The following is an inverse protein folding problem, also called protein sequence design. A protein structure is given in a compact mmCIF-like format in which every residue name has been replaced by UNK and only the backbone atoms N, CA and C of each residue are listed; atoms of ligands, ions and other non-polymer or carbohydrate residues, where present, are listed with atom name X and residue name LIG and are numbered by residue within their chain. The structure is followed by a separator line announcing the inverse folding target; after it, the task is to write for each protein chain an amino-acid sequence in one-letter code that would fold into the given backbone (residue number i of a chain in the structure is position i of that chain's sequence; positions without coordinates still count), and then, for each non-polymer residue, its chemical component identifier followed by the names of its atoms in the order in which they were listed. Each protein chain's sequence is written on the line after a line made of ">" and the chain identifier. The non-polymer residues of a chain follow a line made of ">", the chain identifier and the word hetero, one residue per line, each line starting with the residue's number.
data_IF_402380475084
#
_entry.id   IF_402380475084
#
_cell.length_a   1.000
_cell.length_b   1.000
_cell.length_c   1.000
_cell.angle_alpha   90.00
_cell.angle_beta   90.00
_cell.angle_gamma   90.00
#
_symmetry.space_group_name_H-M   'P 1'
#
loop_
_entity.id
_entity.type
_entity.pdbx_description
1 polymer ?
#
# COMPACT_ATOMS: atom_id res chain seq x y z
N UNK A 1 38.70 21.94 -1.98
CA UNK A 1 37.51 21.44 -2.88
C UNK A 1 36.64 22.33 -3.39
N UNK A 2 37.09 23.21 -4.71
CA UNK A 2 36.12 24.30 -5.29
C UNK A 2 34.59 23.71 -5.76
N UNK A 3 33.80 24.79 -5.54
CA UNK A 3 32.03 23.87 -5.69
C UNK A 3 32.02 23.74 -7.06
N UNK A 4 32.99 24.23 -8.73
CA UNK A 4 32.94 23.55 -9.52
C UNK A 4 33.68 22.16 -9.63
N UNK A 5 34.41 22.07 -8.97
CA UNK A 5 35.10 20.73 -8.23
C UNK A 5 34.07 19.21 -8.48
N UNK A 6 32.94 19.85 -7.36
CA UNK A 6 32.38 18.91 -6.69
C UNK A 6 30.86 18.82 -7.66
N UNK A 7 30.56 19.86 -8.27
CA UNK A 7 29.24 20.10 -9.17
C UNK A 7 29.83 18.98 -10.31
N UNK A 8 31.06 19.30 -11.20
CA UNK A 8 31.74 18.04 -11.74
C UNK A 8 31.77 16.50 -11.69
N UNK A 9 32.16 16.45 -9.96
CA UNK A 9 31.85 15.30 -9.79
C UNK A 9 30.62 14.19 -10.02
N UNK A 10 29.72 15.29 -8.81
CA UNK A 10 28.49 15.15 -8.92
C UNK A 10 27.76 14.36 -10.19
N UNK A 11 27.61 15.07 -11.37
CA UNK A 11 27.50 14.86 -12.54
C UNK A 11 28.31 13.47 -13.18
N UNK A 12 29.34 13.22 -12.96
CA UNK A 12 29.74 12.56 -13.71
C UNK A 12 30.69 11.18 -12.93
N UNK A 13 29.98 10.95 -11.60
CA UNK A 13 30.52 10.22 -11.01
C UNK A 13 29.49 8.82 -11.50
N UNK A 14 28.57 8.70 -11.72
CA UNK A 14 27.96 7.14 -12.35
C UNK A 14 28.41 7.16 -13.71
N UNK A 15 28.76 7.73 -14.66
CA UNK A 15 29.24 7.97 -16.27
C UNK A 15 30.85 7.15 -16.54
N UNK A 16 31.68 7.39 -15.21
CA UNK A 16 33.33 7.61 -15.52
C UNK A 16 33.70 6.52 -14.47
N UNK A 17 34.94 6.09 -14.44
CA UNK A 17 35.43 5.64 -13.65
C UNK A 17 36.50 6.46 -12.83
N UNK A 18 36.95 5.82 -11.55
CA UNK A 18 37.65 6.26 -10.74
C UNK A 18 39.07 7.21 -11.16
N UNK A 19 39.67 6.58 -12.13
CA UNK A 19 40.85 6.87 -12.32
C UNK A 19 40.56 8.16 -13.94
N UNK A 20 39.36 7.38 -14.39
CA UNK A 20 38.85 9.10 -15.70
C UNK A 20 38.89 10.30 -15.02
N UNK A 21 38.32 10.13 -13.84
CA UNK A 21 37.61 11.47 -13.01
C UNK A 21 38.73 11.74 -12.12
N UNK A 22 39.76 11.28 -11.83
CA UNK A 22 40.70 11.86 -10.60
C UNK A 22 42.14 12.10 -11.83
N UNK A 23 42.15 11.84 -13.47
CA UNK A 23 42.65 12.64 -14.34
C UNK A 23 42.30 14.06 -14.80
N UNK A 24 40.98 13.61 -15.11
CA UNK A 24 40.31 14.90 -15.33
C UNK A 24 40.18 16.13 -13.93
N UNK A 25 40.51 15.63 -13.00
CA UNK A 25 40.38 16.40 -11.70
C UNK A 25 41.50 16.84 -11.37
N UNK A 26 42.75 16.38 -12.09
CA UNK A 26 44.32 16.41 -10.94
C UNK A 26 43.97 16.33 -9.78
N UNK A 27 43.27 14.90 -9.45
CA UNK A 27 42.87 14.70 -8.26
C UNK A 27 44.02 13.12 -8.18
N UNK A 28 43.70 12.61 -6.65
CA UNK A 28 44.32 11.43 -6.51
C UNK A 28 42.95 10.17 -6.96
N UNK A 29 43.28 8.92 -7.14
CA UNK A 29 42.16 7.86 -7.71
C UNK A 29 41.44 7.51 -6.02
N UNK A 30 42.10 7.63 -4.92
CA UNK A 30 41.93 7.77 -3.62
C UNK A 30 41.07 8.39 -3.38
N UNK A 31 41.12 9.62 -3.97
CA UNK A 31 40.25 11.09 -3.39
C UNK A 31 38.66 10.69 -3.93
N UNK A 32 38.67 10.90 -5.30
CA UNK A 32 37.25 10.26 -6.08
C UNK A 32 36.71 8.53 -5.38
N UNK A 33 37.22 7.94 -4.79
CA UNK A 33 36.72 6.60 -4.50
C UNK A 33 36.37 6.90 -3.08
N UNK A 34 37.19 7.65 -2.08
CA UNK A 34 36.85 8.23 -0.91
C UNK A 34 35.33 9.22 -1.27
N UNK A 35 35.17 10.21 -1.97
CA UNK A 35 34.38 10.63 -2.97
C UNK A 35 32.79 10.06 -2.72
N UNK A 36 33.28 9.07 -4.17
CA UNK A 36 32.22 8.21 -4.35
C UNK A 36 31.58 7.72 -3.24
N UNK A 37 32.58 7.04 -1.89
CA UNK A 37 31.98 6.13 -1.06
C UNK A 37 31.00 7.19 0.12
N UNK A 38 31.53 8.59 0.23
CA UNK A 38 30.97 9.63 1.00
C UNK A 38 29.41 10.14 0.79
N UNK A 39 29.10 10.32 -0.82
CA UNK A 39 28.36 11.05 -1.60
C UNK A 39 26.89 9.53 -0.91
N UNK A 40 25.80 10.33 -1.00
CA UNK A 40 24.47 9.39 -1.06
C UNK A 40 24.51 8.57 -2.14
N UNK A 41 24.57 7.36 -2.16
CA UNK A 41 23.93 6.87 -3.79
C UNK A 41 23.15 7.25 -4.72
N UNK A 42 23.36 8.23 -5.74
CA UNK A 42 22.99 8.95 -6.40
C UNK A 42 22.17 8.24 -7.59
N UNK A 43 22.35 6.75 -7.53
CA UNK A 43 21.72 5.49 -8.34
C UNK A 43 20.65 5.20 -8.00
N UNK A 44 19.16 6.73 -8.06
CA UNK A 44 17.85 6.35 -8.55
C UNK A 44 17.90 5.31 -9.57
N UNK A 45 17.91 4.23 -9.48
CA UNK A 45 17.43 3.42 -10.92
C UNK A 45 16.04 4.11 -11.34
N UNK A 46 16.10 4.10 -13.43
CA UNK A 46 14.99 4.67 -14.19
C UNK A 46 13.88 4.00 -12.92
N UNK A 47 13.81 3.19 -12.77
CA UNK A 47 12.73 2.40 -11.98
C UNK A 47 12.09 3.22 -10.54
N UNK A 48 12.92 3.77 -9.93
CA UNK A 48 12.86 4.45 -8.59
C UNK A 48 12.36 5.48 -8.91
N UNK A 49 12.68 6.38 -9.88
CA UNK A 49 11.86 7.59 -10.41
C UNK A 49 10.91 7.75 -11.17
N UNK A 50 10.43 6.77 -11.85
CA UNK A 50 9.23 6.33 -12.10
C UNK A 50 7.99 5.64 -10.91
N UNK A 51 8.36 5.27 -10.13
CA UNK A 51 7.69 5.22 -8.70
C UNK A 51 7.53 6.74 -8.00
N UNK A 52 8.58 6.84 -7.83
CA UNK A 52 7.96 8.75 -7.37
C UNK A 52 7.45 9.89 -8.22
N UNK A 53 7.39 9.71 -10.05
CA UNK A 53 6.72 10.13 -10.67
C UNK A 53 5.45 9.78 -10.66
N UNK A 54 5.21 8.99 -10.14
CA UNK A 54 3.54 8.16 -10.48
C UNK A 54 3.27 8.58 -8.62
N UNK A 55 4.12 8.38 -7.73
CA UNK A 55 3.22 9.28 -6.51
C UNK A 55 2.99 10.51 -6.57
N UNK A 56 3.59 11.35 -7.08
CA UNK A 56 3.44 13.01 -7.01
C UNK A 56 2.02 13.45 -7.36
N UNK A 57 1.46 12.10 -8.98
CA UNK A 57 0.03 11.85 -9.61
C UNK A 57 -1.06 11.17 -8.32
N UNK A 58 -0.43 11.47 -7.32
CA UNK A 58 -1.48 10.77 -6.39
C UNK A 58 -2.52 11.61 -5.67
N UNK A 59 -3.80 11.02 -5.29
CA UNK A 59 -4.41 12.61 -4.90
C UNK A 59 -4.05 13.03 -3.31
N UNK A 60 -3.15 12.43 -2.63
CA UNK A 60 -3.03 12.55 -1.32
C UNK A 60 -1.20 12.73 -1.30
N UNK A 61 -0.86 13.19 -2.73
CA UNK A 61 0.58 13.90 -2.29
C UNK A 61 0.45 15.43 -1.95
N UNK A 62 -0.49 15.97 -2.45
CA UNK A 62 -0.68 17.63 -1.98
C UNK A 62 -0.86 17.42 -0.43
N UNK A 63 -1.62 16.60 -0.01
CA UNK A 63 -2.09 16.04 1.51
C UNK A 63 -0.69 16.03 1.83
N UNK A 64 -0.15 15.13 1.95
CA UNK A 64 1.58 14.92 2.38
C UNK A 64 2.24 16.12 2.45
N UNK A 65 2.40 17.18 1.57
CA UNK A 65 3.20 18.40 1.28
C UNK A 65 2.89 19.38 1.79
N UNK A 66 1.02 19.59 2.77
CA UNK A 66 1.04 20.35 3.34
C UNK A 66 1.01 19.66 5.05
N UNK A 67 1.22 18.61 5.55
CA UNK A 67 1.94 17.93 6.54
C UNK A 67 3.19 18.07 7.03
N UNK A 68 4.05 17.86 5.95
CA UNK A 68 5.10 17.39 6.52
C UNK A 68 6.23 18.63 5.87
N UNK A 69 6.99 18.55 6.73
CA UNK A 69 8.20 19.49 6.32
C UNK A 69 9.41 18.84 5.49
N UNK A 70 10.20 19.91 4.42
CA UNK A 70 10.60 19.74 3.41
C UNK A 70 11.85 18.26 3.52
N UNK A 71 12.28 18.28 4.59
CA UNK A 71 13.16 17.07 4.95
C UNK A 71 12.38 15.33 5.54
N UNK A 72 11.20 15.65 6.25
CA UNK A 72 10.65 14.65 6.22
C UNK A 72 9.75 14.31 4.71
N UNK A 73 9.90 14.94 3.78
CA UNK A 73 8.92 14.48 2.47
C UNK A 73 10.01 14.00 1.63
N UNK A 74 11.27 14.11 1.84
CA UNK A 74 12.86 13.35 1.44
C UNK A 74 12.74 12.37 2.11
N UNK A 75 12.41 12.47 3.22
CA UNK A 75 12.48 11.01 4.20
C UNK A 75 11.02 10.08 3.88
N UNK A 76 9.95 10.75 3.40
CA UNK A 76 8.84 9.54 3.04
C UNK A 76 9.02 9.02 1.36
N UNK A 77 9.92 10.27 0.24
CA UNK A 77 9.79 9.55 -0.54
C UNK A 77 10.74 8.56 -0.75
N UNK A 78 11.93 8.76 0.15
CA UNK A 78 12.72 7.16 0.24
C UNK A 78 12.31 6.35 0.54
N UNK A 79 11.30 6.02 1.28
CA UNK A 79 10.15 5.38 2.20
C UNK A 79 9.39 4.39 1.40
N UNK A 80 8.90 5.22 0.35
CA UNK A 80 7.60 4.85 -0.58
C UNK A 80 8.41 4.06 -1.40
N UNK A 81 9.44 4.72 -2.39
CA UNK A 81 10.14 3.70 -3.18
C UNK A 81 10.81 2.35 -2.73
N UNK A 82 11.26 2.28 -1.70
CA UNK A 82 11.74 1.17 -0.56
C UNK A 82 10.61 0.43 -0.54
N UNK A 83 9.15 0.66 0.21
CA UNK A 83 8.36 -0.50 0.49
C UNK A 83 7.79 -0.94 -1.06
N UNK A 84 7.55 0.10 -2.52
CA UNK A 84 7.27 0.26 -3.68
C UNK A 84 7.99 -1.40 -4.20
N UNK A 85 8.95 -0.91 -4.14
CA UNK A 85 10.13 -2.34 -4.85
C UNK A 85 10.15 -3.20 -4.10
N UNK A 86 9.58 -3.21 -2.63
CA UNK A 86 9.77 -4.26 -1.82
C UNK A 86 8.15 -5.28 -2.39
N UNK A 87 7.36 -4.80 -2.55
CA UNK A 87 5.87 -5.29 -3.15
C UNK A 87 5.82 -5.36 -4.21
N UNK A 88 6.31 -4.93 -5.72
CA UNK A 88 6.45 -5.17 -6.50
C UNK A 88 4.85 -4.86 -7.05
N UNK A 89 3.60 -5.71 -6.59
CA UNK A 89 2.64 -5.27 -6.93
C UNK A 89 1.69 -4.78 -5.66
N UNK A 90 1.35 -3.42 -6.05
CA UNK A 90 0.97 -2.52 -4.53
C UNK A 90 -0.45 -2.01 -5.78
N UNK A 91 -1.36 -2.63 -4.82
CA UNK A 91 -2.89 -1.97 -5.37
C UNK A 91 -2.78 -0.88 -4.65
N UNK A 92 -4.08 0.38 -5.26
CA UNK A 92 -4.22 1.03 -4.51
C UNK A 92 -4.89 1.49 -2.90
N UNK A 93 -5.21 0.14 -2.52
CA UNK A 93 -5.42 0.14 -1.33
C UNK A 93 -4.09 -0.50 -0.27
N UNK A 94 -2.81 -1.04 -0.74
CA UNK A 94 -2.04 -0.83 -0.01
C UNK A 94 -1.37 0.62 -0.61
N UNK A 95 -0.95 1.19 -1.58
CA UNK A 95 -0.80 2.88 -1.17
C UNK A 95 -1.34 2.94 -0.43
N UNK A 96 -2.56 3.40 0.13
CA UNK A 96 -2.98 4.02 1.18
C UNK A 96 -2.45 3.85 2.43
N UNK A 97 -2.35 1.95 2.10
CA UNK A 97 -1.78 1.87 4.00
C UNK A 97 -0.44 2.20 3.98
N UNK A 98 0.39 2.10 3.04
CA UNK A 98 1.77 2.58 2.78
C UNK A 98 1.93 3.90 3.29
N UNK A 99 1.01 4.73 2.70
CA UNK A 99 1.36 6.00 2.80
C UNK A 99 0.80 6.45 4.18
N UNK A 100 -0.10 5.85 4.89
CA UNK A 100 0.05 5.86 6.25
C UNK A 100 0.60 5.18 7.46
N UNK A 101 1.66 4.09 6.83
CA UNK A 101 2.74 3.77 7.67
C UNK A 101 3.72 4.50 7.37
N UNK A 102 4.26 5.29 6.38
CA UNK A 102 5.35 6.26 6.60
C UNK A 102 5.03 7.19 7.46
N UNK A 103 3.67 7.32 7.18
CA UNK A 103 3.54 8.85 7.94
C UNK A 103 3.57 8.27 9.38
N UNK A 104 3.10 7.49 9.61
CA UNK A 104 3.02 7.76 11.37
C UNK A 104 4.56 7.04 11.98
N UNK A 105 5.49 6.49 10.98
CA UNK A 105 7.22 6.34 11.29
C UNK A 105 7.69 7.89 11.17
N UNK A 106 6.99 8.51 10.56
CA UNK A 106 7.57 10.61 10.76
C UNK A 106 6.99 11.26 12.25
N UNK A 107 5.95 10.86 11.89
CA UNK A 107 5.40 11.36 13.63
C UNK A 107 5.48 10.98 15.16
N UNK A 108 6.43 9.47 14.65
CA UNK A 108 7.41 8.82 15.95
C UNK A 108 8.50 9.08 15.76
N UNK A 109 9.46 10.05 14.88
CA UNK A 109 10.21 10.44 14.86
C UNK A 109 10.18 11.54 15.45
N UNK A 110 8.99 12.58 15.07
CA UNK A 110 8.53 13.88 15.66
C UNK A 110 9.07 13.84 17.27
N UNK A 111 7.82 12.60 17.67
CA UNK A 111 7.83 12.62 19.15
C UNK A 111 8.92 12.18 20.02
N UNK A 112 9.95 11.37 18.96
CA UNK A 112 11.32 10.97 19.96
C UNK A 112 12.33 12.05 19.84
N UNK A 113 11.98 12.95 18.88
CA UNK A 113 12.89 14.44 18.55
C UNK A 113 12.10 15.32 19.66
N UNK A 114 10.89 15.68 19.67
CA UNK A 114 10.77 16.87 21.26
C UNK A 114 10.50 15.83 22.24
N UNK A 115 10.67 14.51 22.45
CA UNK A 115 11.24 13.88 23.77
C UNK A 115 12.42 14.14 24.37
N UNK A 116 13.36 14.42 23.41
CA UNK A 116 14.79 14.43 23.53
C UNK A 116 15.25 15.87 24.18
N UNK A 117 14.51 17.13 23.61
CA UNK A 117 14.46 18.41 23.18
C UNK A 117 13.86 18.52 25.00
N UNK A 118 12.80 17.59 25.79
CA UNK A 118 12.09 17.94 26.79
C UNK A 118 13.13 17.63 27.95
N UNK A 119 13.99 16.12 27.06
CA UNK A 119 14.64 15.85 28.65
C UNK A 119 16.18 16.92 28.35
N UNK A 120 16.51 17.42 27.53
CA UNK A 120 17.86 18.63 27.89
C UNK A 120 17.04 19.89 28.77
N UNK A 121 15.65 19.70 28.50
CA UNK A 121 14.89 21.23 29.24
C UNK A 121 15.00 21.40 30.87
N UNK A 122 14.34 19.49 31.23
CA UNK A 122 14.33 19.10 32.60
C UNK A 122 15.87 19.19 32.83
N UNK A 123 16.69 18.61 32.36
CA UNK A 123 18.33 18.35 32.87
C UNK A 123 18.49 19.90 33.09
N UNK A 124 18.37 21.07 32.13
CA UNK A 124 18.51 22.27 32.72
C UNK A 124 18.07 22.94 33.61
N UNK A 125 16.77 22.56 33.94
CA UNK A 125 16.25 23.49 34.82
C UNK A 125 16.57 22.46 35.95
N UNK A 126 17.07 21.33 36.50
CA UNK A 126 17.79 20.51 37.52
C UNK A 126 18.99 21.06 37.69
N UNK A 127 19.44 21.49 36.73
CA UNK A 127 21.07 22.10 37.29
C UNK A 127 20.70 23.71 38.09
N UNK A 128 19.90 24.31 37.25
CA UNK A 128 19.50 25.63 38.08
C UNK A 128 18.88 25.55 39.09
N UNK A 129 17.95 25.16 39.34
CA UNK A 129 17.43 24.29 40.85
C UNK A 129 18.70 24.24 41.49
N UNK A 130 19.75 23.25 41.53
CA UNK A 130 20.82 22.91 42.19
C UNK A 130 21.93 23.67 42.28
N UNK A 131 21.82 24.58 41.42
CA UNK A 131 22.60 26.05 41.35
C UNK A 131 22.69 26.79 42.23
N UNK A 132 21.08 27.03 42.37
CA UNK A 132 20.35 27.92 43.15
C UNK A 132 20.69 27.33 44.95
N UNK A 133 20.27 25.90 45.11
CA UNK A 133 20.41 25.35 46.42
C UNK A 133 21.71 25.52 46.74
N UNK A 134 22.42 24.98 46.26
CA UNK A 134 24.03 25.19 46.38
C UNK A 134 24.36 26.44 47.42
N UNK A 135 23.79 27.71 46.92
CA UNK A 135 24.12 29.01 47.38
C UNK A 135 23.81 28.98 49.09
N UNK A 136 24.80 29.66 49.93
CA UNK A 136 24.74 29.98 51.44
C UNK A 136 22.81 29.85 51.87
N UNK A 137 22.10 29.64 52.46
CA UNK A 137 20.54 29.76 52.69
C UNK A 137 20.07 31.25 52.66
N UNK A 138 21.30 32.58 53.47
CA UNK A 138 20.89 33.86 52.86
C UNK A 138 20.74 34.26 51.41
N UNK A 139 21.10 33.84 50.78
CA UNK A 139 21.60 34.02 49.42
C UNK A 139 20.60 33.37 48.05
N UNK A 140 19.72 32.09 48.73
CA UNK A 140 19.00 31.59 48.27
C UNK A 140 17.45 32.45 47.36
N UNK A 141 17.11 32.39 46.20
CA UNK A 141 16.21 33.01 46.17
C UNK A 141 15.08 31.58 46.23
N UNK A 142 14.16 31.68 47.29
CA UNK A 142 12.89 30.79 46.93
C UNK A 142 11.89 31.00 46.16
N UNK A 143 12.11 32.38 45.81
CA UNK A 143 10.39 32.63 44.93
C UNK A 143 11.21 32.07 43.56
N UNK A 144 12.58 31.92 42.84
CA UNK A 144 12.94 31.58 41.86
C UNK A 144 13.27 29.93 41.69
N UNK A 145 13.32 29.53 43.08
CA UNK A 145 13.18 27.95 43.21
C UNK A 145 12.21 27.16 42.84
N UNK A 146 11.03 28.02 44.06
CA UNK A 146 9.96 27.64 43.09
C UNK A 146 9.17 27.57 41.92
N UNK A 147 9.39 28.81 41.22
CA UNK A 147 9.09 28.78 39.95
C UNK A 147 9.82 27.72 38.91
N UNK A 148 11.22 27.66 39.22
CA UNK A 148 11.93 26.23 38.31
C UNK A 148 11.21 24.97 38.40
N UNK A 149 10.61 25.17 40.01
CA UNK A 149 10.01 23.79 40.34
C UNK A 149 9.05 23.82 39.33
N UNK A 150 8.19 24.71 39.77
CA UNK A 150 6.66 24.55 38.82
C UNK A 150 7.06 24.49 37.08
N UNK A 151 8.30 25.08 36.30
CA UNK A 151 8.50 24.21 35.19
C UNK A 151 8.64 23.32 35.14
N UNK A 152 9.50 22.66 36.17
CA UNK A 152 10.53 21.15 35.72
C UNK A 152 8.97 20.22 36.13
N UNK A 153 8.07 20.53 36.73
CA UNK A 153 6.63 19.48 36.61
C UNK A 153 6.32 19.50 35.53
N UNK A 154 5.88 21.20 35.10
CA UNK A 154 4.85 21.19 33.64
C UNK A 154 6.14 20.15 32.79
N UNK A 155 7.23 20.53 32.37
CA UNK A 155 8.24 19.54 31.33
C UNK A 155 8.11 18.01 31.59
N UNK A 156 8.05 17.73 33.56
CA UNK A 156 7.97 16.09 33.40
C UNK A 156 6.36 15.88 33.37
N UNK A 157 5.44 16.28 33.38
CA UNK A 157 3.80 16.12 32.71
C UNK A 157 4.01 15.79 31.10
N UNK A 158 4.93 16.71 30.12
CA UNK A 158 4.69 17.21 28.74
C UNK A 158 6.01 15.67 28.33
N UNK A 159 6.46 15.10 29.25
CA UNK A 159 7.98 14.36 29.05
C UNK A 159 6.56 12.49 29.23
N UNK A 160 6.07 13.09 29.94
CA UNK A 160 5.24 11.49 30.26
C UNK A 160 3.98 11.47 28.62
N UNK A 161 3.40 12.84 28.67
CA UNK A 161 2.32 12.97 27.33
C UNK A 161 2.56 12.31 26.54
N UNK A 162 3.99 12.59 25.74
CA UNK A 162 4.71 12.45 24.59
C UNK A 162 5.40 11.12 24.97
N UNK A 163 5.78 9.99 25.81
CA UNK A 163 5.86 8.81 26.43
C UNK A 163 4.68 7.75 25.34
N UNK A 164 3.32 8.73 26.20
CA UNK A 164 1.90 7.47 26.23
C UNK A 164 1.64 7.74 25.00
N UNK A 165 1.90 9.16 23.87
CA UNK A 165 1.64 9.42 22.67
C UNK A 165 3.02 8.48 21.97
N UNK A 166 4.29 8.29 21.98
CA UNK A 166 4.96 7.43 21.22
C UNK A 166 4.35 5.95 21.37
N UNK A 167 4.07 5.47 22.59
CA UNK A 167 3.62 4.35 22.63
C UNK A 167 2.75 3.74 21.94
N UNK A 168 1.32 4.76 21.84
CA UNK A 168 0.19 4.74 20.71
C UNK A 168 0.51 4.72 19.44
N UNK A 169 1.21 5.56 18.70
CA UNK A 169 1.77 5.65 17.22
C UNK A 169 2.68 4.24 17.15
N UNK A 170 3.54 4.14 17.87
CA UNK A 170 4.04 2.83 17.38
C UNK A 170 3.11 1.47 17.37
N UNK A 171 2.08 1.51 18.68
CA UNK A 171 1.32 0.01 18.48
C UNK A 171 0.32 0.30 17.42
N UNK A 172 -0.10 1.45 16.91
CA UNK A 172 -0.30 1.42 15.56
C UNK A 172 0.10 1.01 14.04
N UNK A 173 1.16 1.59 14.49
CA UNK A 173 2.48 1.09 13.16
C UNK A 173 2.40 -0.11 13.17
N UNK A 174 3.06 -0.86 14.48
CA UNK A 174 2.91 -1.94 13.99
C UNK A 174 1.74 -3.21 13.66
N UNK A 175 0.48 -2.73 14.31
CA UNK A 175 -0.54 -3.03 13.76
C UNK A 175 -1.10 -2.82 12.08
N UNK A 176 -0.88 -1.67 11.69
CA UNK A 176 -1.09 -1.11 10.16
C UNK A 176 0.31 -1.75 9.22
N UNK A 177 1.11 -2.41 9.86
CA UNK A 177 2.09 -3.25 9.30
C UNK A 177 1.79 -5.03 9.57
N UNK A 178 1.12 -4.96 10.33
CA UNK A 178 0.77 -6.35 10.13
C UNK A 178 -0.15 -6.55 9.22
N UNK A 179 -1.01 -5.83 9.10
CA UNK A 179 -2.30 -5.65 8.34
C UNK A 179 -1.92 -5.94 7.12
N UNK A 180 -1.19 -4.77 6.93
CA UNK A 180 -0.29 -4.44 4.96
C UNK A 180 0.04 -5.97 4.73
N UNK A 181 0.77 -6.80 5.65
CA UNK A 181 1.41 -8.23 5.20
C UNK A 181 0.04 -9.04 5.14
N UNK A 182 -0.54 -9.15 6.21
CA UNK A 182 -1.44 -10.56 6.46
C UNK A 182 -3.04 -10.19 4.92
N UNK A 183 -3.11 -8.64 4.72
CA UNK A 183 -3.90 -8.56 3.14
C UNK A 183 -3.27 -9.13 2.25
N UNK A 184 -1.80 -9.23 2.22
CA UNK A 184 -0.80 -10.01 0.98
C UNK A 184 -1.06 -11.40 1.00
N UNK A 185 -0.82 -11.84 2.57
CA UNK A 185 -0.83 -13.23 2.52
C UNK A 185 -2.33 -13.89 2.00
N UNK A 186 -3.07 -13.37 2.70
CA UNK A 186 -4.37 -13.70 2.33
C UNK A 186 -4.90 -13.74 0.80
N UNK A 187 -4.25 -12.76 0.05
CA UNK A 187 -4.79 -12.49 -1.86
C UNK A 187 -3.88 -13.54 -2.52
N UNK A 188 -2.46 -14.38 -1.77
CA UNK A 188 -1.17 -14.74 -2.43
C UNK A 188 -2.28 -16.46 -2.49
N UNK A 189 -2.55 -16.63 -0.98
CA UNK A 189 -3.82 -18.08 -0.61
C UNK A 189 -4.40 -17.86 -1.48
N UNK A 190 -5.60 -16.82 -1.78
CA UNK A 190 -7.11 -16.89 -2.70
C UNK A 190 -6.45 -17.22 -3.86
N UNK A 191 -4.90 -16.52 -4.74
CA UNK A 191 -4.58 -16.89 -5.81
C UNK A 191 -4.37 -18.43 -6.33
N UNK A 192 -3.46 -19.01 -4.99
CA UNK A 192 -2.99 -20.50 -4.96
C UNK A 192 -4.56 -21.41 -4.59
N UNK A 193 -5.49 -21.42 -4.55
CA UNK A 193 -6.59 -22.17 -4.11
C UNK A 193 -7.20 -21.68 -5.62
N UNK A 194 -7.42 -20.68 -6.22
CA UNK A 194 -8.07 -20.21 -7.41
C UNK A 194 -7.18 -21.07 -8.34
N UNK A 195 -6.18 -21.75 -8.59
CA UNK A 195 -5.29 -22.50 -9.51
C UNK A 195 -6.03 -23.87 -9.10
N UNK A 196 -5.94 -24.01 -7.85
CA UNK A 196 -6.12 -25.76 -7.32
C UNK A 196 -7.61 -26.11 -8.03
N UNK A 197 -8.88 -24.57 -7.86
CA UNK A 197 -10.20 -24.97 -8.22
C UNK A 197 -10.10 -25.21 -9.67
N UNK A 198 -8.94 -24.49 -10.40
CA UNK A 198 -9.39 -24.72 -12.00
C UNK A 198 -8.71 -26.33 -12.25
N UNK A 199 -7.65 -26.48 -11.51
CA UNK A 199 -7.10 -27.85 -12.22
C UNK A 199 -8.36 -28.99 -10.88
N UNK A 200 -8.92 -28.82 -10.30
CA UNK A 200 -9.93 -29.89 -9.73
C UNK A 200 -10.84 -29.68 -10.33
N UNK A 201 -11.65 -28.44 -11.14
CA UNK A 201 -12.62 -28.42 -12.30
C UNK A 201 -12.10 -29.31 -13.46
N UNK A 202 -10.83 -29.21 -14.05
CA UNK A 202 -10.52 -30.16 -15.19
C UNK A 202 -10.54 -31.39 -14.90
N UNK A 203 -9.96 -31.73 -13.43
CA UNK A 203 -9.72 -33.48 -13.04
C UNK A 203 -11.48 -33.86 -12.93
N UNK A 204 -12.16 -33.25 -12.55
CA UNK A 204 -13.62 -33.92 -12.35
C UNK A 204 -14.32 -33.90 -13.57
N UNK A 205 -14.28 -33.14 -14.25
CA UNK A 205 -14.69 -33.07 -15.82
C UNK A 205 -13.40 -34.12 -17.13
N UNK A 206 -12.50 -34.25 -16.56
CA UNK A 206 -11.97 -35.74 -16.83
C UNK A 206 -12.05 -37.11 -16.59
N UNK A 207 -12.91 -37.12 -15.36
CA UNK A 207 -13.57 -38.07 -14.36
C UNK A 207 -15.03 -38.91 -15.58
N UNK A 208 -14.51 -40.10 -15.61
CA UNK A 208 -15.56 -40.62 -16.86
C UNK A 208 -16.62 -40.94 -15.89
N UNK A 209 -16.89 -40.69 -14.39
CA UNK A 209 -18.44 -40.90 -13.89
C UNK A 209 -19.38 -39.43 -13.74
N UNK A 210 -18.44 -38.32 -14.13
CA UNK A 210 -19.02 -37.05 -14.29
C UNK A 210 -19.63 -36.56 -15.52
N UNK A 211 -18.42 -37.26 -16.58
CA UNK A 211 -19.02 -37.37 -18.02
C UNK A 211 -20.19 -38.16 -18.24
N UNK A 212 -20.31 -39.29 -17.54
CA UNK A 212 -21.76 -40.07 -18.22
C UNK A 212 -22.56 -39.49 -17.12
N UNK A 213 -22.58 -38.78 -16.14
CA UNK A 213 -24.28 -38.01 -15.27
C UNK A 213 -24.32 -36.86 -16.13
N UNK A 214 -23.26 -36.46 -16.45
CA UNK A 214 -23.69 -35.10 -17.59
C UNK A 214 -24.44 -35.72 -18.56
N UNK A 215 -23.60 -36.66 -18.85
CA UNK A 215 -24.35 -37.08 -21.23
C UNK A 215 -25.69 -37.36 -20.52
N UNK A 216 -26.49 -38.14 -19.59
CA UNK A 216 -27.60 -38.46 -19.19
C UNK A 216 -28.30 -37.66 -18.46
N UNK A 217 -27.94 -36.25 -18.06
CA UNK A 217 -28.78 -35.06 -17.79
C UNK A 217 -28.75 -34.50 -19.09
N UNK A 218 -27.99 -34.09 -19.96
CA UNK A 218 -27.97 -33.36 -21.40
C UNK A 218 -29.08 -34.37 -21.92
N UNK A 219 -29.00 -35.90 -21.77
CA UNK A 219 -30.28 -36.64 -22.51
C UNK A 219 -31.76 -36.15 -22.17
N UNK A 220 -31.43 -36.26 -20.77
CA UNK A 220 -32.43 -36.17 -20.57
C UNK A 220 -33.67 -35.14 -20.83
N UNK A 221 -32.33 -33.60 -20.38
CA UNK A 221 -33.05 -32.21 -21.16
C UNK A 221 -33.20 -32.10 -22.86
N UNK A 222 -32.85 -32.57 -23.79
CA UNK A 222 -33.05 -32.82 -24.79
C UNK A 222 -33.85 -34.00 -25.09
N UNK A 223 -34.49 -34.98 -24.55
CA UNK A 223 -35.72 -36.15 -24.80
C UNK A 223 -36.85 -35.19 -23.81
N UNK A 224 -36.61 -33.86 -23.00
CA UNK A 224 -37.86 -33.02 -22.40
C UNK A 224 -38.21 -31.82 -23.45
N UNK A 225 -36.79 -31.44 -23.98
CA UNK A 225 -36.76 -30.76 -25.12
C UNK A 225 -37.88 -30.87 -26.40
N UNK A 226 -37.73 -31.92 -26.84
CA UNK A 226 -38.11 -33.24 -27.75
C UNK A 226 -39.69 -33.14 -27.44
N UNK A 227 -39.95 -33.50 -26.08
CA UNK A 227 -41.41 -33.60 -25.84
C UNK A 227 -42.29 -32.42 -25.90
N UNK A 228 -41.67 -31.36 -25.46
CA UNK A 228 -42.11 -30.03 -25.09
C UNK A 228 -42.24 -29.84 -26.36
N UNK A 229 -41.68 -30.12 -27.25
CA UNK A 229 -41.37 -29.18 -28.84
C UNK A 229 -42.24 -30.00 -29.26
N UNK A 230 -42.85 -31.31 -29.21
CA UNK A 230 -43.90 -32.14 -29.71
C UNK A 230 -45.76 -31.57 -29.17
N UNK A 231 -45.37 -31.51 -27.78
CA UNK A 231 -46.68 -30.88 -26.90
C UNK A 231 -47.03 -29.48 -27.53
N UNK A 232 -45.79 -28.54 -28.01
CA UNK A 232 -46.13 -27.30 -27.83
C UNK A 232 -46.19 -27.16 -29.74
N UNK A 233 -46.50 -28.54 -30.43
CA UNK A 233 -46.25 -28.56 -31.92
C UNK A 233 -47.91 -28.96 -32.53
N UNK A 234 -48.83 -28.93 -30.98
CA UNK A 234 -49.96 -29.61 -31.52
C UNK A 234 -51.29 -28.37 -31.28
N UNK A 235 -52.13 -28.70 -31.52
CA UNK A 235 -53.36 -27.25 -31.69
C UNK A 235 -53.42 -27.58 -29.82
N UNK A 236 -53.43 -26.58 -29.66
CA UNK A 236 -54.15 -26.64 -27.98
C UNK A 236 -55.03 -25.58 -27.73
N UNK A 237 -56.40 -25.89 -27.13
CA UNK A 237 -57.40 -24.86 -26.80
C UNK A 237 -57.34 -24.33 -25.59
N UNK A 238 -56.93 -22.81 -24.99
CA UNK A 238 -56.56 -21.79 -24.53
C UNK A 238 -57.94 -21.65 -23.38
N UNK A 239 -57.81 -20.89 -22.18
CA UNK A 239 -58.96 -20.91 -21.36
C UNK A 239 -60.03 -20.31 -21.47
N UNK A 240 -59.79 -19.28 -22.51
CA UNK A 240 -60.24 -18.10 -23.72
C UNK A 240 -61.55 -18.73 -24.50
N UNK A 241 -61.25 -20.37 -24.85
CA UNK A 241 -62.27 -20.76 -26.29
C UNK A 241 -61.20 -21.06 -27.39
N UNK A 242 -60.18 -20.25 -27.55
CA UNK A 242 -59.40 -20.21 -28.59
C UNK A 242 -58.25 -21.36 -28.93
N UNK A 243 -58.40 -21.57 -29.86
CA UNK A 243 -57.69 -23.20 -30.61
C UNK A 243 -56.06 -21.91 -31.57
N UNK A 244 -54.74 -22.39 -30.85
CA UNK A 244 -53.63 -22.02 -31.59
C UNK A 244 -52.87 -23.01 -31.55
N UNK A 245 -51.46 -22.59 -32.33
CA UNK A 245 -50.90 -23.95 -32.06
C UNK A 245 -49.19 -23.04 -31.46
N UNK A 246 -49.08 -23.07 -30.64
CA UNK A 246 -48.20 -22.40 -29.69
C UNK A 246 -46.35 -22.04 -30.61
N UNK A 247 -46.43 -23.12 -30.76
CA UNK A 247 -44.70 -23.40 -31.88
C UNK A 247 -45.03 -23.43 -33.81
N UNK A 248 -45.16 -22.32 -34.05
CA UNK A 248 -44.99 -22.51 -35.78
C UNK A 248 -43.60 -22.61 -36.30
N UNK A 249 -43.14 -23.90 -36.61
CA UNK A 249 -41.94 -23.80 -37.90
C UNK A 249 -42.42 -24.87 -39.21
N UNK A 250 -40.85 -24.74 -39.82
CA UNK A 250 -41.24 -25.55 -40.83
C UNK A 250 -41.87 -26.75 -40.98
N UNK A 251 -42.03 -27.22 -40.18
CA UNK A 251 -42.33 -28.92 -40.05
C UNK A 251 -43.86 -28.82 -39.36
N UNK A 252 -43.85 -27.94 -38.40
CA UNK A 252 -45.59 -28.03 -38.09
C UNK A 252 -46.84 -26.90 -38.74
N UNK A 253 -46.40 -25.98 -39.64
CA UNK A 253 -47.09 -25.79 -40.39
C UNK A 253 -47.49 -26.41 -41.83
N UNK A 254 -48.68 -26.97 -41.27
CA UNK A 254 -49.64 -28.19 -42.53
C UNK A 254 -51.11 -26.77 -42.81
N UNK A 255 -50.96 -26.79 -44.33
CA UNK A 255 -51.99 -25.99 -44.73
C UNK A 255 -53.26 -26.78 -44.00
N UNK A 256 -54.46 -26.01 -43.82
CA UNK A 256 -55.63 -26.73 -43.39
C UNK A 256 -56.32 -27.06 -44.92
N UNK A 257 -56.60 -28.42 -45.19
CA UNK A 257 -57.57 -29.23 -45.86
C UNK A 257 -58.46 -28.32 -45.92
N UNK A 258 -59.00 -27.87 -47.05
CA UNK A 258 -60.28 -27.15 -47.51
C UNK A 258 -60.98 -28.25 -46.92
N UNK A 259 -62.01 -27.64 -45.96
CA UNK A 259 -63.54 -27.73 -45.77
C UNK A 259 -64.24 -27.70 -46.89
N UNK A 260 -64.77 -28.87 -47.25
CA UNK A 260 -66.22 -29.33 -48.49
C UNK A 260 -67.17 -28.87 -48.01
N UNK A 261 -67.27 -27.87 -49.01
CA UNK A 261 -69.19 -27.36 -49.29
C UNK A 261 -69.70 -28.32 -48.93
N UNK A 262 -70.81 -28.43 -48.28
CA UNK A 262 -71.82 -29.59 -48.53
C UNK A 262 -73.29 -29.26 -47.46
#
# INVERSE_FOLDING_TARGET
>A
MSDGEKDFLDQNLDNMTDEALADRLDRTVSFVSNYRKVQPHKMTTEAEDEIVVKMYNLYFWNEIKQQLTTEELKSFEYRWVVLHQQFQDVLPTDQMQIKDLIVLEILINRVLVEKQKTLTTISRIERQIKTEEDKPEEDRDLSFILNLETQLNAAMASQNARTTEHMKLQEKKDGKFKDLKATRDQRFKQLEDSRTSFFDLMKTLDSLGSREEEGRHMELMRLASEKSTEDLSQYTEYDDGTVDQPILNYKTATQPEDSDEG
#
